data_IF_867259373985
#
_entry.id   IF_867259373985
#
_cell.length_a   1.000
_cell.length_b   1.000
_cell.length_c   1.000
_cell.angle_alpha   90.00
_cell.angle_beta   90.00
_cell.angle_gamma   90.00
#
_symmetry.space_group_name_H-M   'P 1'
#
loop_
_entity.id
_entity.type
_entity.pdbx_description
1 polymer ?
#
# COMPACT_ATOMS: atom_id res chain seq x y z
N UNK A 1 -19.52 9.80 11.66
CA UNK A 1 -20.61 8.94 10.92
C UNK A 1 -21.86 9.63 9.95
N UNK A 2 -22.16 9.86 8.92
CA UNK A 2 -23.31 10.54 8.81
C UNK A 2 -24.76 9.28 9.08
N UNK A 3 -26.07 9.85 9.31
CA UNK A 3 -26.59 9.51 9.80
C UNK A 3 -27.22 8.02 8.83
N UNK A 4 -27.83 6.72 8.79
CA UNK A 4 -27.80 6.02 8.33
C UNK A 4 -29.10 5.84 7.19
N UNK A 5 -30.19 7.37 7.81
CA UNK A 5 -31.00 6.91 7.16
C UNK A 5 -31.35 7.86 6.13
N UNK A 6 -29.96 8.90 5.63
CA UNK A 6 -30.09 9.83 4.60
C UNK A 6 -30.17 9.08 2.96
N UNK A 7 -31.07 9.74 2.46
CA UNK A 7 -31.17 8.92 1.28
C UNK A 7 -31.43 9.33 0.68
N UNK A 8 -30.67 9.91 -0.37
CA UNK A 8 -30.05 11.07 -1.36
C UNK A 8 -31.11 10.61 -2.79
N UNK A 9 -31.04 9.41 -2.99
CA UNK A 9 -31.64 8.59 -3.70
C UNK A 9 -32.93 8.09 -3.93
N UNK A 10 -33.50 8.43 -3.07
CA UNK A 10 -35.29 8.19 -2.89
C UNK A 10 -35.89 8.61 -3.77
N UNK A 11 -37.18 7.68 -4.37
CA UNK A 11 -37.78 8.20 -5.44
C UNK A 11 -38.74 8.91 -4.76
N UNK A 12 -39.28 9.20 -3.73
CA UNK A 12 -39.95 9.67 -2.39
C UNK A 12 -39.66 11.15 -2.34
N UNK A 13 -40.33 12.58 -2.89
CA UNK A 13 -39.76 13.71 -3.29
C UNK A 13 -39.51 14.35 -1.87
N UNK A 14 -40.37 13.68 -0.83
CA UNK A 14 -40.39 14.63 1.07
C UNK A 14 -38.59 13.73 1.38
N UNK A 15 -38.90 12.76 1.43
CA UNK A 15 -37.41 11.82 1.73
C UNK A 15 -36.34 12.20 1.38
N UNK A 16 -36.30 12.35 -0.39
CA UNK A 16 -34.69 12.83 -0.88
C UNK A 16 -34.28 14.59 -0.34
N UNK A 17 -35.42 15.31 -0.25
CA UNK A 17 -35.52 16.78 0.53
C UNK A 17 -35.04 16.97 1.36
N UNK A 18 -35.76 16.18 2.70
CA UNK A 18 -34.95 16.03 3.56
C UNK A 18 -33.87 15.18 4.06
N UNK A 19 -33.69 14.30 2.94
CA UNK A 19 -32.11 13.62 3.78
C UNK A 19 -31.26 14.96 3.18
N UNK A 20 -31.50 15.49 1.79
CA UNK A 20 -30.32 16.68 1.56
C UNK A 20 -30.12 17.74 2.04
N UNK A 21 -31.33 18.10 3.21
CA UNK A 21 -30.71 19.09 4.40
C UNK A 21 -30.15 18.16 5.64
N UNK A 22 -30.88 17.27 5.75
CA UNK A 22 -29.84 16.77 6.93
C UNK A 22 -28.59 16.65 6.29
N UNK A 23 -28.07 16.39 5.23
CA UNK A 23 -26.93 15.85 4.85
C UNK A 23 -26.22 16.82 4.90
N UNK A 24 -26.57 17.78 4.72
CA UNK A 24 -25.99 19.64 4.26
C UNK A 24 -25.53 20.17 5.76
N UNK A 25 -26.36 19.74 6.66
CA UNK A 25 -26.50 20.07 7.76
C UNK A 25 -25.09 19.32 8.79
N UNK A 26 -25.27 18.27 8.43
CA UNK A 26 -23.91 17.23 8.87
C UNK A 26 -22.79 17.60 8.73
N UNK A 27 -22.37 17.69 7.13
CA UNK A 27 -21.18 18.17 6.58
C UNK A 27 -20.86 20.14 7.33
N UNK A 28 -21.97 20.42 7.53
CA UNK A 28 -21.77 22.35 7.71
C UNK A 28 -21.19 21.83 9.04
N UNK A 29 -21.81 21.00 9.78
CA UNK A 29 -21.12 20.88 11.44
C UNK A 29 -19.49 20.13 11.32
N UNK A 30 -19.62 19.20 10.65
CA UNK A 30 -18.77 18.31 10.73
C UNK A 30 -17.36 19.47 10.18
N UNK A 31 -17.60 20.49 9.38
CA UNK A 31 -16.50 21.24 9.02
C UNK A 31 -16.39 22.63 9.97
N UNK A 32 -17.20 22.93 11.17
CA UNK A 32 -17.35 23.40 11.94
C UNK A 32 -16.65 23.15 13.12
N UNK A 33 -16.36 21.47 13.32
CA UNK A 33 -15.61 21.03 13.97
C UNK A 33 -14.16 20.55 14.01
N UNK A 34 -14.01 21.17 12.50
CA UNK A 34 -13.17 20.58 11.83
C UNK A 34 -12.64 19.06 11.94
N UNK A 35 -13.65 18.15 11.66
CA UNK A 35 -13.37 16.67 11.32
C UNK A 35 -12.81 16.57 10.03
N UNK A 36 -11.88 15.47 10.21
CA UNK A 36 -10.69 15.54 8.66
C UNK A 36 -11.61 14.87 8.14
N UNK A 37 -12.27 13.72 8.45
CA UNK A 37 -13.08 12.19 7.94
C UNK A 37 -14.68 12.34 7.87
N UNK A 38 -15.04 12.72 7.36
CA UNK A 38 -16.45 12.14 6.78
C UNK A 38 -17.05 10.35 6.07
N UNK A 39 -17.51 9.78 7.56
CA UNK A 39 -17.52 8.03 7.29
C UNK A 39 -18.91 8.35 6.45
N UNK A 40 -19.23 7.90 5.24
CA UNK A 40 -20.24 7.34 4.52
C UNK A 40 -20.35 5.76 4.07
N UNK A 41 -21.75 4.95 4.23
CA UNK A 41 -22.20 4.20 3.75
C UNK A 41 -22.64 3.58 2.74
N UNK A 42 -22.20 2.90 1.09
CA UNK A 42 -23.14 2.56 0.30
C UNK A 42 -23.87 1.36 1.05
N UNK A 43 -25.37 2.21 0.69
CA UNK A 43 -26.77 0.69 1.13
C UNK A 43 -27.40 0.52 -0.36
N UNK A 44 -27.11 1.28 -1.58
CA UNK A 44 -27.64 0.83 -2.51
C UNK A 44 -26.35 0.41 -3.62
N UNK A 45 -26.72 -0.05 -5.12
CA UNK A 45 -26.20 -0.02 -6.27
C UNK A 45 -25.82 1.45 -6.85
N UNK A 46 -26.89 2.29 -6.78
CA UNK A 46 -26.78 3.46 -7.58
C UNK A 46 -27.33 4.49 -6.62
N UNK A 47 -26.16 5.48 -6.62
CA UNK A 47 -25.97 6.40 -5.55
C UNK A 47 -25.62 8.41 -6.19
N UNK A 48 -26.83 8.26 -7.45
CA UNK A 48 -26.51 9.21 -8.40
C UNK A 48 -26.34 10.80 -7.62
N UNK A 49 -27.06 10.87 -6.96
CA UNK A 49 -27.13 11.93 -6.15
C UNK A 49 -26.41 12.20 -5.07
N UNK A 50 -25.92 11.01 -4.08
CA UNK A 50 -25.18 11.29 -3.70
C UNK A 50 -23.95 11.49 -3.93
N UNK A 51 -23.62 10.93 -4.96
CA UNK A 51 -21.80 11.08 -5.40
C UNK A 51 -22.05 12.45 -6.51
N UNK A 52 -22.76 12.53 -7.39
CA UNK A 52 -23.07 14.37 -7.54
C UNK A 52 -23.05 15.40 -6.13
N UNK A 53 -23.72 14.90 -5.27
CA UNK A 53 -23.46 16.31 -3.96
C UNK A 53 -21.80 16.30 -3.47
N UNK A 54 -21.58 15.11 -3.64
CA UNK A 54 -20.05 14.89 -2.88
C UNK A 54 -18.81 15.19 -3.84
N UNK A 55 -19.35 15.53 -5.22
CA UNK A 55 -18.39 15.82 -6.33
C UNK A 55 -18.27 17.14 -6.21
N UNK A 56 -19.84 17.93 -6.58
CA UNK A 56 -19.69 19.21 -5.93
C UNK A 56 -19.01 19.93 -4.75
N UNK A 57 -19.00 18.50 -3.74
CA UNK A 57 -18.49 19.66 -2.69
C UNK A 57 -16.59 19.23 -2.77
N UNK A 58 -16.34 18.12 -2.90
CA UNK A 58 -14.88 18.08 -3.54
C UNK A 58 -14.12 19.60 -4.81
N UNK A 59 -15.41 19.79 -5.69
CA UNK A 59 -14.93 20.85 -6.22
C UNK A 59 -15.28 22.41 -6.11
N UNK A 60 -16.02 22.63 -4.77
CA UNK A 60 -15.89 23.58 -3.80
C UNK A 60 -15.07 23.69 -2.71
N UNK A 61 -14.27 22.39 -2.94
CA UNK A 61 -12.93 22.95 -1.95
C UNK A 61 -13.20 22.47 0.07
N UNK A 62 -14.16 21.60 -0.42
CA UNK A 62 -14.68 20.86 0.98
C UNK A 62 -13.01 20.51 2.10
N UNK A 63 -13.70 21.25 2.87
CA UNK A 63 -12.05 20.81 4.25
C UNK A 63 -11.91 19.34 4.63
N UNK A 64 -13.09 18.48 4.49
CA UNK A 64 -12.67 17.49 4.97
C UNK A 64 -12.45 16.12 3.90
N UNK A 65 -12.40 14.89 4.27
CA UNK A 65 -11.99 13.85 3.32
C UNK A 65 -13.84 13.02 3.28
N UNK A 66 -13.99 12.05 2.26
CA UNK A 66 -15.25 11.13 2.63
C UNK A 66 -14.18 9.82 2.46
N UNK A 67 -15.18 9.25 3.07
CA UNK A 67 -14.37 7.84 3.68
C UNK A 67 -15.88 6.88 3.03
N UNK A 68 -15.82 5.91 2.02
CA UNK A 68 -17.06 5.18 1.41
C UNK A 68 -16.81 3.58 2.63
N UNK A 69 -17.75 3.24 2.84
CA UNK A 69 -17.86 2.13 3.49
C UNK A 69 -18.60 1.32 2.67
N UNK A 70 -18.27 -0.06 2.39
CA UNK A 70 -18.46 -1.27 1.79
C UNK A 70 -17.95 -2.27 2.44
N UNK A 71 -19.06 -3.86 2.70
CA UNK A 71 -18.71 -4.97 2.79
C UNK A 71 -18.08 -5.71 1.81
N UNK A 72 -16.78 -6.28 2.39
CA UNK A 72 -15.72 -7.16 1.57
C UNK A 72 -16.78 -7.67 0.58
N UNK A 73 -17.58 -8.43 1.30
CA UNK A 73 -18.40 -9.85 0.27
C UNK A 73 -20.14 -9.19 0.36
N UNK A 74 -20.99 -8.55 -0.67
CA UNK A 74 -22.01 -7.85 -0.70
C UNK A 74 -23.09 -8.91 0.15
N UNK A 75 -23.75 -8.80 0.84
CA UNK A 75 -24.97 -9.52 1.81
C UNK A 75 -25.52 -10.77 0.70
N UNK A 76 -25.76 -10.18 -0.42
CA UNK A 76 -26.56 -11.14 -1.63
C UNK A 76 -26.11 -12.25 -2.04
N UNK A 77 -24.26 -12.10 -1.97
CA UNK A 77 -23.61 -13.23 -2.55
C UNK A 77 -24.15 -14.55 -1.91
N UNK A 78 -24.41 -13.99 -0.83
CA UNK A 78 -24.60 -15.78 0.34
C UNK A 78 -25.59 -15.61 0.98
N UNK A 79 -27.26 -14.70 0.10
CA UNK A 79 -28.03 -14.67 0.75
C UNK A 79 -28.79 -16.32 -0.44
N UNK A 80 -29.98 -16.66 0.38
CA UNK A 80 -30.89 -17.83 0.32
C UNK A 80 -31.42 -17.81 -0.56
N UNK A 81 -32.08 -16.66 -0.39
CA UNK A 81 -33.62 -16.41 -1.45
C UNK A 81 -33.34 -15.69 -2.31
N UNK A 82 -32.11 -15.14 -2.74
CA UNK A 82 -31.17 -14.54 -4.02
C UNK A 82 -31.05 -15.41 -5.30
N UNK A 83 -31.98 -14.62 -6.01
CA UNK A 83 -31.19 -15.53 -7.64
C UNK A 83 -29.66 -15.14 -8.02
N UNK A 84 -29.44 -15.61 -9.05
CA UNK A 84 -27.90 -15.28 -9.15
C UNK A 84 -27.90 -13.92 -10.04
N UNK A 85 -28.74 -13.61 -10.91
CA UNK A 85 -29.48 -12.17 -11.36
C UNK A 85 -29.50 -11.28 -10.27
N UNK A 86 -29.99 -11.33 -9.26
CA UNK A 86 -29.96 -10.09 -7.88
C UNK A 86 -28.69 -10.40 -7.14
N UNK A 87 -27.61 -10.80 -7.34
CA UNK A 87 -26.17 -10.99 -6.67
C UNK A 87 -25.74 -9.73 -7.30
N UNK A 88 -24.88 -9.15 -6.02
CA UNK A 88 -24.58 -7.75 -6.03
C UNK A 88 -22.87 -7.58 -5.74
N UNK A 89 -22.26 -7.32 -6.75
CA UNK A 89 -20.62 -6.86 -5.93
C UNK A 89 -20.30 -5.84 -5.29
N UNK A 90 -19.62 -5.87 -3.80
CA UNK A 90 -19.07 -4.96 -3.47
C UNK A 90 -18.19 -3.90 -4.22
N UNK A 91 -17.29 -4.76 -4.98
CA UNK A 91 -16.60 -4.10 -5.36
C UNK A 91 -16.71 -3.19 -6.18
N UNK A 92 -18.53 -3.24 -7.49
CA UNK A 92 -18.40 -2.77 -8.18
C UNK A 92 -18.92 -1.47 -7.88
N UNK A 93 -19.83 -1.67 -6.49
CA UNK A 93 -20.66 -0.45 -5.73
C UNK A 93 -19.20 0.62 -5.18
N UNK A 94 -18.27 -0.03 -4.90
CA UNK A 94 -17.10 1.19 -4.86
C UNK A 94 -16.84 1.76 -6.55
N UNK A 95 -16.08 0.83 -7.60
CA UNK A 95 -15.87 1.10 -8.92
C UNK A 95 -16.48 2.24 -9.36
N UNK A 96 -18.21 1.33 -9.42
CA UNK A 96 -18.93 3.04 -10.15
C UNK A 96 -19.24 4.18 -9.09
N UNK A 97 -19.09 4.10 -7.81
CA UNK A 97 -18.76 5.17 -7.16
C UNK A 97 -17.41 6.49 -6.97
N UNK A 98 -16.30 5.64 -6.93
CA UNK A 98 -14.95 6.48 -7.20
C UNK A 98 -14.87 7.08 -8.51
N UNK A 99 -15.56 6.49 -9.52
CA UNK A 99 -15.45 6.97 -10.77
C UNK A 99 -15.95 7.99 -10.85
N UNK A 100 -17.70 8.17 -10.53
CA UNK A 100 -17.76 9.02 -10.54
C UNK A 100 -17.52 10.40 -9.87
N UNK A 101 -17.35 10.16 -8.67
CA UNK A 101 -16.34 11.11 -7.98
C UNK A 101 -14.90 11.20 -8.90
N UNK A 102 -15.11 10.95 -10.07
CA UNK A 102 -13.40 11.24 -10.58
C UNK A 102 -11.58 10.89 -9.95
N UNK A 103 -11.97 10.07 -9.25
CA UNK A 103 -10.63 9.21 -8.43
C UNK A 103 -10.33 10.64 -7.46
N UNK A 104 -11.12 11.32 -6.82
CA UNK A 104 -10.67 12.47 -5.88
C UNK A 104 -9.50 12.11 -4.57
N UNK A 105 -8.70 12.47 -4.94
CA UNK A 105 -7.91 12.08 -3.85
C UNK A 105 -8.55 12.34 -2.18
N UNK A 106 -9.22 13.16 -2.37
CA UNK A 106 -10.18 13.14 -0.78
C UNK A 106 -11.38 12.22 -0.34
N UNK A 107 -11.10 11.19 -1.39
CA UNK A 107 -12.35 10.38 -1.05
C UNK A 107 -11.34 8.50 -0.77
N UNK A 108 -11.57 8.28 0.65
CA UNK A 108 -11.20 7.14 1.15
C UNK A 108 -11.93 6.34 0.81
N UNK A 109 -11.29 4.65 0.82
CA UNK A 109 -12.18 3.60 1.19
C UNK A 109 -11.81 2.95 2.42
N UNK A 110 -13.22 2.62 2.95
CA UNK A 110 -13.02 1.40 4.09
C UNK A 110 -13.94 0.36 3.91
N UNK A 111 -13.41 -1.04 4.42
CA UNK A 111 -13.49 -2.20 3.76
C UNK A 111 -14.34 -2.79 5.21
N UNK A 112 -15.37 -3.18 5.53
CA UNK A 112 -15.34 -4.11 6.38
C UNK A 112 -15.32 -5.60 6.05
N UNK A 113 -14.49 -6.44 6.87
CA UNK A 113 -14.19 -7.58 7.04
C UNK A 113 -15.68 -8.72 6.70
N UNK A 114 -15.53 -9.73 6.05
CA UNK A 114 -16.12 -10.84 5.85
C UNK A 114 -16.59 -11.70 6.83
N UNK A 115 -17.94 -11.68 6.82
CA UNK A 115 -18.34 -12.90 7.67
C UNK A 115 -17.02 -14.55 7.62
N UNK A 116 -16.67 -15.06 8.91
CA UNK A 116 -15.98 -16.05 8.77
C UNK A 116 -16.51 -17.36 7.60
N UNK A 117 -18.12 -17.43 7.59
CA UNK A 117 -18.79 -18.11 6.45
C UNK A 117 -18.36 -17.88 5.34
N UNK A 118 -17.89 -16.60 4.54
CA UNK A 118 -17.90 -16.26 3.44
C UNK A 118 -16.93 -15.42 3.09
N UNK A 119 -15.58 -16.16 3.42
CA UNK A 119 -14.05 -15.82 2.91
C UNK A 119 -14.07 -15.63 1.57
N UNK A 120 -14.20 -14.27 0.78
CA UNK A 120 -13.87 -14.40 -0.46
C UNK A 120 -12.56 -15.62 -1.19
N UNK A 121 -12.72 -15.40 -2.32
CA UNK A 121 -11.29 -15.99 -2.40
C UNK A 121 -10.42 -15.21 -3.02
N UNK A 122 -9.01 -15.64 -3.05
CA UNK A 122 -7.91 -15.16 -3.32
C UNK A 122 -7.93 -14.02 -4.13
N UNK A 123 -8.04 -13.97 -5.38
CA UNK A 123 -8.56 -13.11 -6.86
C UNK A 123 -9.68 -12.21 -5.98
N UNK A 124 -10.51 -12.40 -5.52
CA UNK A 124 -11.62 -11.47 -5.06
C UNK A 124 -10.81 -10.72 -3.79
N UNK A 125 -9.57 -10.95 -3.12
CA UNK A 125 -9.07 -10.07 -2.24
C UNK A 125 -7.86 -9.34 -2.41
N UNK A 126 -7.20 -10.09 -4.18
CA UNK A 126 -6.15 -9.37 -4.80
C UNK A 126 -7.12 -7.89 -5.38
N UNK A 127 -8.44 -8.06 -6.08
CA UNK A 127 -8.85 -6.93 -6.22
C UNK A 127 -8.89 -5.98 -4.78
N UNK A 128 -9.28 -5.99 -3.91
CA UNK A 128 -9.11 -5.18 -2.91
C UNK A 128 -7.51 -4.27 -2.45
N UNK A 129 -6.66 -5.39 -2.85
CA UNK A 129 -5.21 -4.94 -2.31
C UNK A 129 -4.95 -3.66 -3.28
N UNK A 130 -5.34 -3.33 -4.43
CA UNK A 130 -5.33 -2.21 -5.50
C UNK A 130 -5.85 -1.07 -4.94
N UNK A 131 -6.56 -1.01 -3.72
CA UNK A 131 -7.56 0.44 -3.87
C UNK A 131 -7.44 0.97 -2.84
N UNK A 132 -7.24 2.27 -2.83
CA UNK A 132 -6.88 3.49 -1.70
C UNK A 132 -7.89 2.88 -0.13
N UNK A 133 -7.41 1.79 0.52
CA UNK A 133 -8.11 1.71 1.46
C UNK A 133 -7.53 2.58 3.05
N UNK A 134 -8.03 2.78 3.23
CA UNK A 134 -7.64 3.85 4.26
C UNK A 134 -7.68 2.91 6.32
N UNK A 135 -9.53 2.21 5.71
CA UNK A 135 -9.39 1.42 7.35
C UNK A 135 -9.94 -0.03 6.93
N UNK A 136 -10.10 -0.51 7.76
CA UNK A 136 -10.83 -1.84 7.95
C UNK A 136 -11.55 -2.29 9.29
N UNK A 137 -12.90 -2.62 8.94
CA UNK A 137 -13.97 -2.63 9.90
C UNK A 137 -13.15 -3.76 10.45
N UNK A 138 -13.82 -4.29 12.12
CA UNK A 138 -14.15 -5.38 12.57
C UNK A 138 -15.07 -5.36 13.50
N UNK A 139 -16.05 -6.21 13.38
CA UNK A 139 -17.11 -6.28 13.91
C UNK A 139 -17.10 -7.01 15.33
N UNK A 140 -16.92 -6.72 16.52
CA UNK A 140 -17.02 -7.58 17.92
C UNK A 140 -17.57 -8.99 17.57
N UNK A 141 -18.67 -9.20 16.83
CA UNK A 141 -19.24 -10.97 16.76
C UNK A 141 -17.80 -11.64 16.50
N UNK A 142 -16.96 -11.23 15.41
CA UNK A 142 -16.21 -12.14 14.68
C UNK A 142 -14.83 -12.62 15.89
N UNK A 143 -14.89 -12.02 16.79
CA UNK A 143 -13.88 -12.27 18.19
C UNK A 143 -14.80 -13.62 18.10
N UNK A 144 -13.57 -15.11 18.46
CA UNK A 144 -14.28 -16.24 19.39
C UNK A 144 -13.27 -16.21 20.71
N UNK A 145 -13.98 -16.82 21.83
CA UNK A 145 -13.24 -16.96 23.26
C UNK A 145 -12.39 -17.77 23.22
N UNK A 146 -10.65 -17.70 23.45
CA UNK A 146 -9.66 -18.93 24.05
C UNK A 146 -10.12 -19.53 25.13
N UNK A 147 -9.43 -20.88 25.44
CA UNK A 147 -9.21 -21.27 26.72
C UNK A 147 -9.25 -20.61 27.60
N UNK A 148 -8.69 -19.44 27.76
CA UNK A 148 -8.57 -18.48 28.74
C UNK A 148 -9.47 -17.09 29.21
N UNK A 149 -10.95 -16.95 28.03
CA UNK A 149 -11.68 -15.99 28.20
C UNK A 149 -11.22 -15.04 27.01
N UNK A 150 -10.34 -15.15 26.27
CA UNK A 150 -10.13 -14.13 25.88
C UNK A 150 -10.21 -13.66 23.84
N UNK A 151 -11.24 -12.70 24.15
CA UNK A 151 -11.23 -12.18 22.02
C UNK A 151 -10.04 -12.70 21.12
N UNK A 152 -10.05 -13.45 20.46
CA UNK A 152 -9.11 -14.03 19.25
C UNK A 152 -10.04 -14.37 17.97
N UNK A 153 -9.53 -13.39 16.59
CA UNK A 153 -10.02 -13.84 15.53
C UNK A 153 -9.74 -15.57 14.76
N UNK A 154 -10.36 -15.97 14.13
CA UNK A 154 -10.40 -17.17 13.49
C UNK A 154 -9.00 -16.62 12.50
N UNK A 155 -8.53 -18.38 12.42
CA UNK A 155 -7.13 -17.93 11.27
C UNK A 155 -7.39 -17.57 10.20
N UNK A 156 -8.51 -17.47 9.56
CA UNK A 156 -8.84 -16.95 8.17
C UNK A 156 -9.00 -15.57 8.44
N UNK A 157 -9.70 -15.00 9.37
CA UNK A 157 -9.67 -13.42 9.65
C UNK A 157 -8.26 -12.80 9.69
N UNK A 158 -7.30 -13.43 10.26
CA UNK A 158 -6.25 -13.27 10.86
C UNK A 158 -5.10 -13.52 9.29
N UNK A 159 -4.99 -14.08 8.64
CA UNK A 159 -4.82 -14.32 7.51
C UNK A 159 -4.72 -13.54 6.74
N UNK A 160 -6.43 -12.75 6.24
CA UNK A 160 -6.95 -11.25 5.92
C UNK A 160 -6.23 -9.71 6.20
N UNK A 161 -6.02 -10.19 7.90
CA UNK A 161 -5.49 -9.02 8.23
C UNK A 161 -3.99 -8.96 8.21
N UNK A 162 -3.22 -9.97 8.20
CA UNK A 162 -1.85 -9.73 7.38
C UNK A 162 -1.57 -8.89 6.02
N UNK A 163 -2.87 -9.55 4.90
CA UNK A 163 -2.31 -8.89 3.68
C UNK A 163 -2.78 -7.17 3.78
N UNK A 164 -3.87 -6.70 4.76
CA UNK A 164 -4.09 -5.44 4.99
C UNK A 164 -2.72 -4.72 6.25
N UNK A 165 -1.88 -5.58 6.95
CA UNK A 165 -0.74 -5.06 7.68
C UNK A 165 0.36 -4.76 6.49
N UNK A 166 0.39 -5.04 5.79
CA UNK A 166 1.57 -5.14 4.76
C UNK A 166 1.29 -3.37 3.67
N UNK A 167 0.09 -2.67 3.62
CA UNK A 167 -0.31 -1.59 3.15
C UNK A 167 -0.81 -0.53 4.37
N UNK A 168 -0.51 -0.70 5.44
CA UNK A 168 -0.75 0.64 6.78
C UNK A 168 -2.22 0.78 6.47
N UNK A 169 -3.04 0.38 6.65
CA UNK A 169 -4.16 0.59 7.00
C UNK A 169 -4.40 1.03 8.35
N UNK A 170 -5.74 1.46 8.84
CA UNK A 170 -6.54 1.65 9.92
C UNK A 170 -7.33 0.76 10.24
N UNK A 171 -7.41 -0.04 11.64
CA UNK A 171 -8.31 -0.51 11.99
C UNK A 171 -9.55 0.06 13.12
N UNK A 172 -10.61 -0.37 12.44
CA UNK A 172 -11.65 0.01 13.55
C UNK A 172 -12.54 -1.13 14.06
N UNK A 173 -12.67 -0.92 15.28
CA UNK A 173 -13.61 -2.26 16.09
C UNK A 173 -15.20 -1.44 16.01
N UNK A 174 -15.95 -2.36 15.02
CA UNK A 174 -17.08 -2.00 15.51
C UNK A 174 -17.95 -2.92 16.42
N UNK A 175 -18.66 -2.37 17.17
CA UNK A 175 -18.99 -2.54 18.70
C UNK A 175 -20.41 -3.24 18.32
N UNK A 176 -20.77 -4.61 18.30
CA UNK A 176 -21.81 -5.01 18.14
C UNK A 176 -22.52 -5.25 19.16
N UNK A 177 -22.47 -5.18 20.57
CA UNK A 177 -22.97 -5.36 22.07
C UNK A 177 -22.29 -4.50 22.97
N UNK A 178 -22.72 -3.83 24.16
CA UNK A 178 -21.64 -3.33 25.16
C UNK A 178 -21.04 -3.44 26.16
N UNK A 179 -20.00 -3.44 25.97
CA UNK A 179 -18.71 -4.30 26.35
C UNK A 179 -17.39 -3.13 26.24
N UNK A 180 -16.35 -3.58 27.40
CA UNK A 180 -14.86 -3.17 27.02
C UNK A 180 -14.55 -3.21 25.99
N UNK A 181 -14.33 -2.63 24.84
CA UNK A 181 -13.39 -2.59 23.81
C UNK A 181 -12.02 -2.75 23.50
N UNK A 182 -11.65 -2.51 25.06
CA UNK A 182 -9.78 -2.22 25.47
C UNK A 182 -9.01 -3.81 25.04
N UNK A 183 -9.97 -4.78 24.98
CA UNK A 183 -9.81 -6.25 25.30
C UNK A 183 -9.54 -6.63 23.41
N UNK A 184 -10.31 -6.28 22.39
CA UNK A 184 -9.98 -6.20 20.98
C UNK A 184 -8.85 -5.69 20.76
N UNK A 185 -8.65 -4.45 21.08
CA UNK A 185 -7.66 -3.57 20.97
C UNK A 185 -6.11 -3.73 21.48
N UNK A 186 -6.07 -4.76 22.75
CA UNK A 186 -4.71 -4.87 22.81
C UNK A 186 -4.77 -6.39 22.32
N UNK A 187 -5.94 -7.21 21.42
CA UNK A 187 -5.52 -8.34 20.99
C UNK A 187 -5.20 -7.92 19.46
N UNK A 188 -5.69 -7.05 18.96
CA UNK A 188 -5.03 -6.79 17.55
C UNK A 188 -3.47 -6.11 17.05
N UNK A 189 -3.43 -5.44 18.58
CA UNK A 189 -2.00 -4.84 18.44
C UNK A 189 -0.94 -6.19 18.87
N UNK A 190 -1.47 -7.26 19.48
CA UNK A 190 -0.49 -8.47 19.68
C UNK A 190 -0.44 -9.23 18.40
N UNK A 191 -1.48 -9.19 17.99
CA UNK A 191 -1.97 -9.71 16.41
C UNK A 191 -1.07 -9.11 15.49
N UNK A 192 -1.24 -7.52 15.62
CA UNK A 192 -0.16 -6.78 14.56
C UNK A 192 1.57 -7.38 14.79
N UNK A 193 1.72 -7.18 16.11
CA UNK A 193 3.36 -7.63 16.56
C UNK A 193 3.33 -9.37 16.17
N UNK A 194 2.72 -10.20 16.16
CA UNK A 194 2.82 -11.72 15.61
C UNK A 194 3.15 -11.92 14.11
N UNK A 195 2.26 -11.13 13.45
CA UNK A 195 1.85 -11.71 12.11
C UNK A 195 2.95 -10.26 11.23
N UNK A 196 3.08 -9.15 11.26
CA UNK A 196 4.04 -8.16 10.63
C UNK A 196 5.87 -9.01 10.93
N UNK A 197 5.65 -9.07 9.36
CA UNK A 197 7.05 -9.45 8.70
C UNK A 197 7.68 -8.43 8.76
N UNK A 198 9.02 -8.17 9.35
CA UNK A 198 9.90 -7.11 8.51
C UNK A 198 10.72 -7.81 7.77
N UNK A 199 10.94 -7.59 6.19
CA UNK A 199 11.88 -8.05 5.54
C UNK A 199 12.91 -6.87 5.42
N UNK A 200 14.29 -7.36 5.49
CA UNK A 200 15.34 -6.60 5.62
C UNK A 200 15.31 -5.60 4.75
N UNK A 201 14.70 -6.01 3.48
CA UNK A 201 14.88 -4.89 1.94
C UNK A 201 13.74 -3.57 2.52
N UNK A 202 12.78 -3.82 3.23
CA UNK A 202 11.80 -3.00 4.20
C UNK A 202 11.84 -2.09 4.84
N UNK A 203 13.20 -1.52 5.38
CA UNK A 203 13.65 -0.75 6.35
C UNK A 203 14.27 0.34 5.14
N UNK A 204 15.00 -0.77 3.58
CA UNK A 204 15.32 0.45 2.64
C UNK A 204 14.61 1.03 1.86
N UNK A 205 13.54 0.69 1.60
CA UNK A 205 12.36 1.28 0.41
C UNK A 205 11.46 2.18 0.93
N UNK A 206 11.88 1.80 2.87
CA UNK A 206 10.91 2.33 3.61
C UNK A 206 10.47 4.32 3.12
N UNK A 207 9.24 4.59 2.89
CA UNK A 207 9.11 5.64 2.78
C UNK A 207 9.00 6.24 0.97
N UNK A 208 9.96 5.05 0.22
CA UNK A 208 9.29 4.97 -1.38
C UNK A 208 7.87 4.13 -1.88
N UNK A 209 7.39 3.33 -0.54
CA UNK A 209 6.23 2.92 -1.51
C UNK A 209 4.87 4.11 -2.22
N UNK A 210 4.71 3.53 -3.13
CA UNK A 210 3.92 3.96 -4.27
C UNK A 210 4.15 5.70 -4.72
N UNK A 211 5.48 6.15 -4.10
CA UNK A 211 5.90 7.26 -4.69
C UNK A 211 6.70 7.34 -6.25
N UNK A 212 6.19 7.54 -7.11
CA UNK A 212 6.24 7.95 -8.29
C UNK A 212 7.92 8.59 -8.20
N UNK A 213 8.93 7.95 -9.06
CA UNK A 213 10.36 8.24 -9.38
C UNK A 213 10.44 8.05 -11.15
N UNK A 214 11.33 9.33 -11.03
CA UNK A 214 11.57 9.35 -12.72
C UNK A 214 12.54 8.55 -12.77
N UNK A 215 12.93 7.44 -14.04
CA UNK A 215 14.06 6.81 -13.93
C UNK A 215 15.43 7.56 -14.46
N UNK A 216 16.21 7.13 -13.36
CA UNK A 216 18.14 7.98 -13.68
C UNK A 216 18.06 7.60 -15.04
N UNK A 217 18.68 8.89 -15.61
CA UNK A 217 19.31 8.70 -16.94
C UNK A 217 21.02 9.02 -16.70
N UNK A 218 21.84 8.33 -16.13
CA UNK A 218 23.16 8.74 -16.05
C UNK A 218 24.15 8.59 -16.96
N UNK A 219 23.49 8.48 -18.40
CA UNK A 219 23.84 8.68 -19.67
C UNK A 219 23.86 10.29 -20.39
N UNK A 220 23.04 11.12 -19.71
CA UNK A 220 22.33 12.18 -20.29
C UNK A 220 22.68 13.21 -18.87
N UNK A 221 22.73 12.51 -17.83
CA UNK A 221 23.10 13.37 -17.03
C UNK A 221 23.90 13.26 -15.96
N UNK A 222 24.46 14.09 -15.19
CA UNK A 222 25.69 14.16 -13.62
C UNK A 222 24.89 13.78 -12.65
N UNK A 223 25.04 12.56 -11.99
CA UNK A 223 24.43 12.13 -10.81
C UNK A 223 25.09 12.53 -9.74
N UNK A 224 24.24 13.01 -9.11
CA UNK A 224 24.76 13.75 -7.37
C UNK A 224 25.31 12.48 -6.89
N UNK A 225 26.03 12.82 -5.83
CA UNK A 225 26.82 12.33 -4.56
C UNK A 225 26.10 11.39 -4.15
N UNK A 226 24.72 11.98 -3.76
CA UNK A 226 23.83 11.20 -2.32
C UNK A 226 23.27 9.83 -3.85
N UNK A 227 23.06 10.11 -4.82
CA UNK A 227 22.54 8.80 -6.02
C UNK A 227 24.13 7.97 -5.40
N UNK A 228 24.85 8.24 -5.89
CA UNK A 228 26.23 7.07 -5.81
C UNK A 228 26.17 6.34 -4.48
N UNK A 229 26.31 6.99 -3.33
CA UNK A 229 26.03 6.63 -2.01
C UNK A 229 24.92 5.66 -1.64
N UNK A 230 23.81 6.05 -2.73
CA UNK A 230 22.72 4.62 -2.19
C UNK A 230 23.16 3.62 -3.25
N UNK A 231 23.79 3.86 -4.74
CA UNK A 231 24.47 2.53 -4.58
C UNK A 231 25.41 2.04 -4.37
N UNK A 232 26.20 2.54 -3.61
CA UNK A 232 27.06 1.62 -3.16
C UNK A 232 26.93 1.03 -1.30
N UNK A 233 25.66 1.05 -1.14
CA UNK A 233 24.89 0.29 -0.21
C UNK A 233 24.90 -0.93 -0.39
N UNK A 234 24.20 -1.28 -1.58
CA UNK A 234 24.50 -2.46 -2.31
C UNK A 234 25.24 -3.37 -2.64
N UNK A 235 26.08 -3.98 -0.92
CA UNK A 235 27.26 -4.65 -0.99
C UNK A 235 27.09 -5.87 -1.60
N UNK A 236 26.15 -6.65 -2.28
CA UNK A 236 25.58 -7.64 -3.02
C UNK A 236 25.94 -7.83 -4.22
N UNK A 237 25.31 -6.25 -4.90
CA UNK A 237 25.89 -6.32 -6.04
C UNK A 237 27.49 -5.99 -6.43
N UNK A 238 28.20 -5.40 -5.37
CA UNK A 238 29.62 -5.82 -5.86
C UNK A 238 30.13 -6.43 -5.64
N UNK A 239 29.92 -7.69 -4.72
CA UNK A 239 30.33 -8.66 -4.37
C UNK A 239 30.29 -9.62 -5.61
N UNK A 240 29.24 -9.85 -6.37
CA UNK A 240 28.88 -10.53 -6.97
C UNK A 240 29.81 -10.51 -8.02
N UNK A 241 29.98 -8.72 -8.76
CA UNK A 241 31.02 -8.29 -10.16
C UNK A 241 32.45 -8.70 -9.04
N UNK A 242 32.69 -8.30 -8.19
CA UNK A 242 34.06 -9.18 -7.52
C UNK A 242 34.64 -10.52 -8.09
N UNK A 243 33.53 -11.40 -7.73
CA UNK A 243 33.43 -12.81 -7.55
C UNK A 243 33.16 -12.97 -9.47
N UNK A 244 32.97 -12.61 -9.90
CA UNK A 244 32.76 -12.40 -11.73
C UNK A 244 34.07 -11.91 -12.36
N UNK A 245 34.73 -10.74 -12.17
CA UNK A 245 36.10 -10.47 -12.26
C UNK A 245 36.81 -11.65 -12.09
N UNK A 246 36.86 -12.28 -10.68
CA UNK A 246 37.97 -13.49 -10.27
C UNK A 246 37.68 -14.51 -11.58
N UNK A 247 36.62 -15.04 -11.50
CA UNK A 247 36.55 -16.15 -12.70
C UNK A 247 37.06 -15.70 -13.78
N UNK A 248 36.61 -14.69 -14.64
CA UNK A 248 37.33 -14.00 -15.75
C UNK A 248 38.65 -14.04 -15.90
N UNK A 249 39.26 -13.40 -14.57
CA UNK A 249 40.76 -13.52 -14.49
C UNK A 249 41.80 -14.70 -14.27
N UNK A 250 40.56 -15.74 -14.16
CA UNK A 250 40.98 -17.35 -13.82
C UNK A 250 41.25 -17.89 -15.35
N UNK A 251 40.54 -17.42 -15.60
CA UNK A 251 40.31 -18.06 -17.51
C UNK A 251 41.11 -17.30 -18.58
N UNK A 252 41.66 -16.27 -17.91
CA UNK A 252 43.01 -15.56 -18.67
C UNK A 252 44.33 -16.41 -18.81
N UNK A 253 44.66 -16.64 -19.83
CA UNK A 253 45.77 -17.41 -19.82
C UNK A 253 47.09 -16.37 -19.27
N UNK A 254 48.16 -17.67 -18.62
CA UNK A 254 49.04 -17.08 -17.55
C UNK A 254 50.37 -16.65 -18.27
N UNK A 255 50.16 -16.66 -19.94
CA UNK A 255 51.36 -15.84 -20.66
C UNK A 255 50.73 -14.66 -21.00
N UNK A 256 49.67 -14.26 -20.30
CA UNK A 256 49.13 -12.88 -20.18
C UNK A 256 49.61 -12.18 -18.99
N UNK A 257 50.90 -11.54 -19.22
CA UNK A 257 51.93 -11.30 -17.56
C UNK A 257 50.77 -10.62 -16.57
N UNK A 258 50.52 -9.70 -17.77
CA UNK A 258 49.84 -8.41 -17.07
C UNK A 258 48.04 -8.23 -17.81
N UNK A 259 46.92 -8.82 -17.61
CA UNK A 259 45.67 -8.46 -17.63
C UNK A 259 45.14 -6.96 -17.86
N UNK A 260 44.32 -6.37 -18.96
CA UNK A 260 43.66 -5.40 -18.56
C UNK A 260 42.54 -5.05 -18.51
N UNK A 261 42.14 -4.62 -17.55
CA UNK A 261 40.95 -4.28 -17.16
C UNK A 261 40.35 -2.81 -17.37
N UNK A 262 39.37 -2.75 -17.80
CA UNK A 262 38.51 -1.25 -18.44
C UNK A 262 37.19 -1.05 -17.55
N UNK A 263 37.02 -0.40 -16.62
CA UNK A 263 35.82 -0.47 -15.97
C UNK A 263 34.98 1.04 -16.74
N UNK A 264 34.37 0.87 -17.42
CA UNK A 264 33.30 1.70 -17.83
C UNK A 264 32.13 2.47 -16.97
N UNK A 265 32.34 4.15 -16.93
CA UNK A 265 31.29 3.74 -16.19
C UNK A 265 31.62 3.63 -14.31
N UNK A 266 32.86 4.08 -13.90
CA UNK A 266 33.51 3.66 -12.78
C UNK A 266 32.83 4.45 -11.69
N UNK A 267 31.73 5.94 -12.29
CA UNK A 267 31.32 5.97 -10.76
C UNK A 267 32.64 6.71 -9.70
N UNK A 268 32.39 6.71 -8.78
CA UNK A 268 33.24 7.05 -7.43
C UNK A 268 34.10 5.70 -7.16
N UNK A 269 34.18 4.71 -7.85
CA UNK A 269 34.99 4.03 -8.13
C UNK A 269 34.78 2.17 -7.36
N UNK A 270 33.54 2.15 -7.02
CA UNK A 270 33.62 0.84 -5.90
C UNK A 270 33.87 -0.57 -6.96
N UNK A 271 33.46 -0.51 -8.48
CA UNK A 271 33.64 -1.55 -9.24
C UNK A 271 35.73 -1.88 -9.69
N UNK A 272 36.15 -0.77 -9.53
CA UNK A 272 37.39 -0.63 -9.40
C UNK A 272 38.00 -1.06 -7.95
N UNK A 273 37.71 -0.76 -7.07
CA UNK A 273 38.24 -1.34 -6.00
C UNK A 273 37.98 -2.86 -5.78
N UNK A 274 36.48 -3.08 -6.90
CA UNK A 274 36.50 -5.00 -6.70
C UNK A 274 37.70 -5.65 -7.79
N UNK A 275 37.83 -4.98 -8.77
CA UNK A 275 38.83 -5.22 -9.53
C UNK A 275 40.15 -5.96 -8.96
N UNK A 276 40.57 -4.24 -8.59
CA UNK A 276 42.01 -4.53 -7.57
C UNK A 276 41.75 -5.82 -6.71
N UNK A 277 40.30 -5.81 -5.60
CA UNK A 277 40.78 -6.82 -4.56
C UNK A 277 41.36 -7.92 -5.60
N UNK A 278 40.55 -8.38 -6.50
CA UNK A 278 40.50 -9.80 -7.44
C UNK A 278 41.81 -9.62 -7.64
N UNK A 279 43.12 -8.78 -7.85
CA UNK A 279 44.17 -8.87 -8.02
C UNK A 279 44.85 -9.47 -7.00
N UNK A 280 44.68 -9.10 -6.07
CA UNK A 280 45.01 -9.11 -4.39
C UNK A 280 45.00 -10.48 -4.19
N UNK A 281 43.76 -11.03 -4.34
CA UNK A 281 43.11 -12.49 -3.86
C UNK A 281 44.03 -13.75 -4.72
N UNK A 282 44.40 -13.16 -6.03
CA UNK A 282 44.91 -14.36 -6.76
C UNK A 282 45.81 -13.79 -7.13
N UNK A 283 47.11 -13.10 -6.51
CA UNK A 283 48.28 -12.46 -6.44
C UNK A 283 48.66 -12.39 -8.19
N UNK A 284 47.50 -11.67 -8.63
CA UNK A 284 48.11 -11.62 -9.69
C UNK A 284 48.56 -10.20 -10.51
N UNK A 285 49.08 -9.47 -11.04
CA UNK A 285 48.97 -8.42 -11.43
C UNK A 285 47.92 -7.63 -12.61
N UNK A 286 47.68 -7.04 -12.71
CA UNK A 286 46.55 -6.24 -13.82
C UNK A 286 47.00 -4.91 -13.76
N UNK A 287 46.42 -4.86 -15.04
CA UNK A 287 46.43 -3.12 -15.80
C UNK A 287 44.82 -2.82 -15.57
N UNK A 288 44.28 -1.76 -14.29
CA UNK A 288 42.78 -0.98 -14.39
C UNK A 288 42.81 0.31 -15.04
N UNK A 289 42.42 0.33 -16.08
CA UNK A 289 41.16 1.81 -16.76
C UNK A 289 40.47 2.19 -16.10
N UNK A 290 39.92 3.27 -15.87
CA UNK A 290 38.74 4.05 -15.58
C UNK A 290 37.99 4.55 -16.67
N UNK A 291 37.19 5.01 -16.97
CA UNK A 291 36.36 5.14 -17.69
C UNK A 291 34.91 5.98 -16.98
N UNK A 292 35.19 7.61 -17.14
CA UNK A 292 33.86 8.05 -16.34
C UNK A 292 33.36 9.32 -17.24
N UNK A 293 32.33 9.75 -17.48
CA UNK A 293 32.17 10.93 -18.09
C UNK A 293 31.99 11.92 -17.09
N UNK A 294 31.23 11.67 -16.24
CA UNK A 294 30.79 12.20 -14.82
C UNK A 294 31.94 13.10 -14.31
N UNK A 295 32.61 14.04 -14.39
CA UNK A 295 33.41 15.14 -14.03
C UNK A 295 33.70 15.01 -12.48
N UNK A 296 32.76 15.43 -11.85
CA UNK A 296 32.84 15.33 -11.05
C UNK A 296 33.03 14.21 -9.94
N UNK A 297 32.10 12.93 -10.66
CA UNK A 297 32.49 11.56 -9.51
C UNK A 297 33.95 11.30 -9.81
N UNK A 298 35.06 11.33 -10.82
CA UNK A 298 36.57 10.82 -11.49
C UNK A 298 37.04 11.23 -10.00
N UNK A 299 37.05 12.52 -9.57
CA UNK A 299 38.00 13.08 -8.29
C UNK A 299 38.00 12.66 -7.42
N UNK A 300 36.81 10.89 -7.16
CA UNK A 300 37.17 10.54 -5.97
C UNK A 300 38.02 9.29 -6.43
N UNK A 301 37.67 8.86 -7.34
CA UNK A 301 38.62 7.65 -8.05
C UNK A 301 40.54 7.99 -7.83
N UNK A 302 41.25 7.89 -6.54
CA UNK A 302 42.66 7.96 -6.65
C UNK A 302 43.14 6.60 -6.39
#
# INVERSE_FOLDING_TARGET
ELTHTINLDSEIEHVWSKSKALLLQELGFAIHLGIPVVKISLTKKVNMQLERLINEKFVSGFGSSFWVTVPMVHPLQYSPICTDDEKEDSWEWWNDFRTYCNYDKHLGFVLELPDIKHIPLKNEIDRWIGEPIKALIIPTSYFLLNDHGKPVLPRAHQELIQWFLAIDVQYIIKSDSEGDLSVYTKYLHFLGKKLYVSEVNLEFVQGCEDFLQNSLQPLTEHLETNIYEVFEKDQIKYTTYQNAVQKALEDVPKEVAVPVIIVVGAGRGPLVQAALNVSYILHRKIKVYTVEKNSYAHQHIN
#
